data_IF_080827153978
#
_entry.id   IF_080827153978
#
_cell.length_a   1.000
_cell.length_b   1.000
_cell.length_c   1.000
_cell.angle_alpha   90.00
_cell.angle_beta   90.00
_cell.angle_gamma   90.00
#
_symmetry.space_group_name_H-M   'P 1'
#
loop_
_entity.id
_entity.type
_entity.pdbx_description
1 polymer ?
#
# COMPACT_ATOMS: atom_id res chain seq x y z
N UNK A 1 -30.47 -9.63 -22.58
CA UNK A 1 -30.97 -8.92 -20.92
C UNK A 1 -29.93 -8.31 -20.14
N UNK A 2 -30.81 -7.47 -19.43
CA UNK A 2 -30.36 -6.68 -18.53
C UNK A 2 -29.64 -7.39 -17.56
N UNK A 3 -29.67 -8.79 -17.26
CA UNK A 3 -28.80 -10.02 -16.36
C UNK A 3 -27.73 -10.47 -17.11
N UNK A 4 -27.78 -9.93 -18.55
CA UNK A 4 -26.32 -10.49 -19.25
C UNK A 4 -25.65 -9.48 -19.04
N UNK A 5 -26.00 -8.14 -18.95
CA UNK A 5 -25.20 -6.29 -18.83
C UNK A 5 -24.28 -7.24 -17.17
N UNK A 6 -25.31 -7.34 -16.89
CA UNK A 6 -24.65 -7.36 -15.00
C UNK A 6 -23.58 -8.49 -15.17
N UNK A 7 -23.82 -9.63 -15.88
CA UNK A 7 -22.67 -10.50 -15.91
C UNK A 7 -21.59 -10.25 -16.18
N UNK A 8 -21.61 -8.99 -17.47
CA UNK A 8 -20.40 -8.81 -18.15
C UNK A 8 -19.73 -7.84 -17.53
N UNK A 9 -20.17 -6.92 -16.73
CA UNK A 9 -20.17 -5.81 -16.11
C UNK A 9 -19.01 -6.78 -14.57
N UNK A 10 -19.94 -7.46 -13.56
CA UNK A 10 -18.84 -8.29 -12.80
C UNK A 10 -18.04 -9.10 -13.43
N UNK A 11 -17.79 -9.09 -14.49
CA UNK A 11 -16.69 -9.70 -15.31
C UNK A 11 -15.46 -8.73 -15.85
N UNK A 12 -15.94 -7.67 -16.08
CA UNK A 12 -15.28 -7.08 -16.07
C UNK A 12 -14.87 -6.47 -15.10
N UNK A 13 -15.19 -6.11 -13.59
CA UNK A 13 -14.94 -5.46 -12.55
C UNK A 13 -13.89 -6.86 -12.19
N UNK A 14 -13.86 -8.10 -12.03
CA UNK A 14 -13.16 -8.71 -11.80
C UNK A 14 -11.49 -8.96 -12.29
N UNK A 15 -12.02 -8.37 -13.69
CA UNK A 15 -10.73 -8.35 -14.68
C UNK A 15 -9.98 -7.43 -14.05
N UNK A 16 -10.28 -5.90 -14.02
CA UNK A 16 -10.11 -5.13 -13.58
C UNK A 16 -9.13 -4.98 -12.39
N UNK A 17 -9.86 -5.61 -11.18
CA UNK A 17 -9.15 -5.78 -9.56
C UNK A 17 -7.77 -6.71 -10.11
N UNK A 18 -8.00 -7.60 -10.85
CA UNK A 18 -6.69 -8.70 -11.02
C UNK A 18 -5.62 -7.68 -11.45
N UNK A 19 -6.02 -7.15 -12.83
CA UNK A 19 -5.23 -5.98 -13.85
C UNK A 19 -4.37 -5.32 -12.70
N UNK A 20 -5.23 -4.20 -11.59
CA UNK A 20 -4.81 -3.35 -10.88
C UNK A 20 -3.92 -3.63 -9.72
N UNK A 21 -4.49 -5.37 -9.33
CA UNK A 21 -2.94 -5.80 -8.16
C UNK A 21 -1.86 -6.32 -9.15
N UNK A 22 -2.35 -6.61 -10.21
CA UNK A 22 -0.71 -7.02 -10.94
C UNK A 22 0.08 -5.88 -11.08
N UNK A 23 -0.23 -4.82 -11.22
CA UNK A 23 0.57 -3.37 -11.93
C UNK A 23 0.73 -2.76 -10.80
N UNK A 24 0.26 -2.84 -9.58
CA UNK A 24 0.30 -2.31 -8.10
C UNK A 24 1.69 -3.09 -7.95
N UNK A 25 1.60 -4.61 -7.54
CA UNK A 25 2.70 -5.21 -7.25
C UNK A 25 3.77 -5.10 -8.21
N UNK A 26 3.89 -4.66 -9.45
CA UNK A 26 4.47 -4.99 -10.26
C UNK A 26 5.67 -3.62 -10.00
N UNK A 27 5.11 -2.57 -9.26
CA UNK A 27 5.46 -1.32 -9.11
C UNK A 27 6.24 -1.40 -7.77
N UNK A 28 5.28 -1.76 -6.65
CA UNK A 28 5.50 -2.27 -5.47
C UNK A 28 7.27 -3.11 -5.09
N UNK A 29 7.00 -4.40 -6.34
CA UNK A 29 8.69 -4.83 -6.33
C UNK A 29 9.86 -4.16 -6.75
N UNK A 30 9.62 -3.22 -8.08
CA UNK A 30 10.35 -2.58 -8.64
C UNK A 30 10.83 -1.51 -7.61
N UNK A 31 10.12 -0.84 -6.65
CA UNK A 31 10.77 -0.45 -5.54
C UNK A 31 11.98 -0.68 -4.63
N UNK A 32 10.61 -1.87 -3.86
CA UNK A 32 11.71 -3.01 -3.18
C UNK A 32 13.35 -3.43 -3.83
N UNK A 33 13.47 -3.09 -5.25
CA UNK A 33 14.81 -3.58 -5.67
C UNK A 33 15.15 -2.46 -5.69
N UNK A 34 15.06 -1.63 -6.03
CA UNK A 34 16.03 -0.20 -5.95
C UNK A 34 15.96 -0.10 -4.18
N UNK A 35 15.36 -0.17 -3.44
CA UNK A 35 15.62 -0.08 -2.02
C UNK A 35 16.72 -0.80 -1.69
N UNK A 36 17.06 -2.09 -1.98
CA UNK A 36 17.69 -2.69 -1.67
C UNK A 36 19.29 -2.34 -2.58
N UNK A 37 19.27 -1.90 -3.62
CA UNK A 37 20.22 -1.49 -4.31
C UNK A 37 20.79 -0.53 -2.96
N UNK A 38 19.96 0.78 -3.02
CA UNK A 38 20.66 1.66 -2.34
C UNK A 38 20.97 1.01 -0.67
N UNK A 39 20.57 -0.03 -0.08
CA UNK A 39 20.97 -0.68 1.13
C UNK A 39 22.07 -1.42 1.40
N UNK A 40 22.64 -1.92 -0.41
CA UNK A 40 24.04 -2.22 -0.60
C UNK A 40 24.89 -1.48 -0.69
N UNK A 41 24.52 -0.13 -1.49
CA UNK A 41 25.37 0.89 -1.62
C UNK A 41 25.90 1.90 -0.68
N UNK A 42 24.58 1.60 0.06
CA UNK A 42 24.75 2.57 1.47
C UNK A 42 26.01 1.48 2.86
N UNK A 43 25.75 0.55 2.22
CA UNK A 43 26.60 -0.93 2.93
C UNK A 43 28.03 -1.11 2.38
N UNK A 44 28.03 -0.58 0.88
CA UNK A 44 29.49 -0.77 0.17
C UNK A 44 30.39 0.49 0.66
N UNK A 45 29.40 1.66 0.78
CA UNK A 45 30.08 3.05 1.02
C UNK A 45 30.66 3.13 2.60
N UNK A 46 29.92 2.38 3.73
CA UNK A 46 30.28 2.26 4.91
C UNK A 46 31.37 1.14 4.72
N UNK A 47 31.93 0.04 4.34
CA UNK A 47 32.64 -0.69 4.34
C UNK A 47 34.03 -0.44 3.74
N UNK A 48 33.54 0.08 2.35
CA UNK A 48 34.77 0.63 1.28
C UNK A 48 35.86 1.70 1.84
N UNK A 49 35.74 1.76 3.30
CA UNK A 49 36.49 3.07 4.01
C UNK A 49 37.67 2.43 4.37
N UNK A 50 38.15 0.93 3.95
CA UNK A 50 38.84 -0.52 4.88
C UNK A 50 40.10 -0.58 3.66
N UNK A 51 39.88 -0.25 2.10
CA UNK A 51 40.86 -0.96 1.35
C UNK A 51 41.11 -0.43 0.17
N UNK A 52 40.34 0.78 -0.34
CA UNK A 52 41.06 1.75 -1.31
C UNK A 52 41.49 2.83 -1.37
N UNK A 53 42.81 3.62 -2.23
CA UNK A 53 43.13 4.87 -2.48
C UNK A 53 41.83 5.47 -3.32
N UNK A 54 40.80 6.23 -2.76
CA UNK A 54 39.71 6.78 -3.32
C UNK A 54 38.46 7.06 -2.45
N UNK A 55 38.72 7.98 -1.30
CA UNK A 55 37.14 8.61 -0.73
C UNK A 55 36.69 8.10 0.07
N UNK A 56 36.50 8.10 0.90
CA UNK A 56 35.21 7.89 1.81
C UNK A 56 34.14 9.05 1.24
N UNK A 57 32.84 8.25 0.98
CA UNK A 57 31.84 9.22 0.71
C UNK A 57 31.39 10.28 1.55
N UNK A 58 31.18 11.26 0.78
CA UNK A 58 31.29 12.39 1.81
C UNK A 58 30.31 12.41 2.44
N UNK A 59 29.87 13.25 3.89
CA UNK A 59 28.94 12.37 4.62
C UNK A 59 27.41 13.34 3.99
N UNK A 60 27.64 14.43 2.99
CA UNK A 60 26.17 14.32 2.30
C UNK A 60 26.02 13.33 1.33
N UNK A 61 26.72 12.67 0.67
CA UNK A 61 26.75 11.51 -0.32
C UNK A 61 25.82 10.33 0.49
N UNK A 62 26.15 9.67 1.87
CA UNK A 62 25.48 8.80 2.59
C UNK A 62 24.15 9.58 2.84
N UNK A 63 24.09 10.65 3.18
CA UNK A 63 22.88 11.22 3.88
C UNK A 63 21.46 11.53 2.43
N UNK A 64 22.08 11.49 1.42
CA UNK A 64 21.57 11.60 0.09
C UNK A 64 20.71 10.56 -0.28
N UNK A 65 21.58 9.59 0.13
CA UNK A 65 21.55 7.84 -0.50
C UNK A 65 20.35 7.25 0.68
N UNK A 66 20.42 8.07 1.93
CA UNK A 66 19.40 7.96 2.97
C UNK A 66 18.19 8.16 2.97
N UNK A 67 17.90 9.64 2.43
CA UNK A 67 16.77 10.35 2.33
C UNK A 67 16.04 10.01 0.40
N UNK A 68 16.97 9.62 -0.16
CA UNK A 68 16.16 8.87 -1.49
C UNK A 68 15.46 7.70 -0.93
N UNK A 69 16.44 6.69 0.14
CA UNK A 69 15.87 5.21 0.17
C UNK A 69 14.48 5.55 0.98
N UNK A 70 14.82 6.73 2.09
CA UNK A 70 13.23 7.04 2.49
C UNK A 70 12.34 7.92 1.69
N UNK A 71 12.31 8.05 1.12
CA UNK A 71 11.33 8.94 -0.35
C UNK A 71 10.85 7.55 -1.01
N UNK A 72 11.17 6.78 -1.04
CA UNK A 72 11.45 5.23 -1.75
C UNK A 72 10.20 4.32 -0.96
N UNK A 73 10.55 4.60 0.79
CA UNK A 73 9.98 4.00 1.28
C UNK A 73 8.38 4.35 1.49
N UNK A 74 8.30 5.77 1.71
CA UNK A 74 7.45 6.33 1.70
C UNK A 74 6.48 6.62 0.52
N UNK A 75 7.11 6.35 -0.80
CA UNK A 75 6.45 6.29 -2.25
C UNK A 75 5.77 4.78 -2.31
N UNK A 76 6.81 3.48 -1.78
CA UNK A 76 5.73 2.21 -1.77
C UNK A 76 4.73 2.52 -0.67
N UNK A 77 4.75 2.60 0.28
CA UNK A 77 3.48 2.97 1.55
C UNK A 77 2.42 3.52 0.87
N UNK A 78 2.98 4.30 0.13
CA UNK A 78 1.59 5.40 -0.57
C UNK A 78 0.50 4.16 -1.70
N UNK A 79 1.25 3.70 -2.26
CA UNK A 79 1.09 2.57 -3.72
C UNK A 79 0.56 1.24 -3.03
N UNK A 80 0.75 1.19 -1.89
CA UNK A 80 0.12 -0.17 -1.32
C UNK A 80 -1.00 0.15 -0.36
N UNK A 81 -1.27 1.67 0.28
CA UNK A 81 -2.49 1.99 0.86
C UNK A 81 -3.45 2.34 -0.27
N UNK A 82 -2.88 3.24 -1.65
CA UNK A 82 -3.52 3.22 -3.02
C UNK A 82 -3.90 1.88 -3.55
N UNK A 83 -3.17 0.82 -3.30
CA UNK A 83 -3.95 -0.65 -3.88
C UNK A 83 -4.63 -1.15 -3.50
N UNK A 84 -4.35 -0.89 -1.58
CA UNK A 84 -5.58 -1.40 -0.95
C UNK A 84 -7.06 -0.57 -1.01
N UNK A 85 -7.10 0.41 -0.92
CA UNK A 85 -8.29 1.48 -1.16
C UNK A 85 -9.11 0.91 -2.40
N UNK A 86 -8.17 0.76 -3.62
CA UNK A 86 -8.77 0.11 -4.64
C UNK A 86 -9.63 -0.98 -4.80
N UNK A 87 -8.87 -1.75 -4.07
CA UNK A 87 -8.72 -2.85 -3.93
C UNK A 87 -10.51 -2.97 -3.32
N UNK A 88 -10.81 -2.27 -2.11
CA UNK A 88 -11.86 -2.31 -1.35
C UNK A 88 -12.69 -1.77 -2.65
N UNK A 89 -12.81 -0.85 -2.76
CA UNK A 89 -13.75 0.41 -4.12
C UNK A 89 -14.13 -0.77 -4.88
N UNK A 90 -13.61 -1.59 -5.63
CA UNK A 90 -13.72 -2.40 -6.60
C UNK A 90 -14.47 -3.85 -5.72
N UNK A 91 -14.43 -4.44 -4.85
CA UNK A 91 -14.92 -5.29 -3.97
C UNK A 91 -16.27 -4.63 -3.51
N UNK A 92 -16.50 -3.58 -2.90
CA UNK A 92 -18.05 -2.83 -2.57
C UNK A 92 -18.78 -2.45 -3.94
N UNK A 93 -18.24 -2.10 -5.00
CA UNK A 93 -18.89 -2.50 -6.61
C UNK A 93 -19.52 -4.01 -6.68
N UNK A 94 -18.35 -4.85 -6.67
CA UNK A 94 -18.63 -6.22 -6.94
C UNK A 94 -19.96 -6.53 -6.13
N UNK A 95 -20.03 -6.31 -5.16
CA UNK A 95 -20.78 -6.76 -3.70
C UNK A 95 -22.07 -6.05 -4.25
N UNK A 96 -22.28 -5.00 -4.29
CA UNK A 96 -23.23 -3.82 -4.58
C UNK A 96 -24.00 -4.53 -6.30
N UNK A 97 -23.57 -4.90 -6.98
CA UNK A 97 -23.95 -5.73 -7.91
C UNK A 97 -24.29 -6.99 -8.46
N UNK A 98 -23.98 -7.53 -6.89
CA UNK A 98 -24.24 -9.13 -6.01
C UNK A 98 -25.40 -8.89 -5.60
N UNK A 99 -25.86 -7.70 -4.62
CA UNK A 99 -26.73 -6.79 -3.78
C UNK A 99 -28.16 -6.78 -4.77
N UNK A 100 -27.93 -6.07 -6.18
CA UNK A 100 -28.52 -5.38 -6.81
C UNK A 100 -29.15 -6.41 -7.57
N UNK A 101 -29.16 -7.42 -7.62
CA UNK A 101 -30.16 -8.24 -8.80
C UNK A 101 -30.91 -9.20 -7.34
N UNK A 102 -31.36 -8.70 -6.23
CA UNK A 102 -32.29 -9.30 -5.48
C UNK A 102 -33.01 -7.65 -5.43
N UNK A 103 -34.28 -8.10 -6.46
CA UNK A 103 -34.80 -6.77 -5.84
C UNK A 103 -35.75 -6.40 -4.43
N UNK A 104 -35.96 -5.57 -3.66
CA UNK A 104 -36.94 -5.39 -2.42
C UNK A 104 -36.81 -4.11 -2.10
N UNK A 105 -37.99 -3.26 -2.54
CA UNK A 105 -38.64 -2.20 -1.63
C UNK A 105 -38.62 -2.52 -0.68
N UNK A 106 -38.22 -0.72 0.12
CA UNK A 106 -38.43 -1.13 1.59
C UNK A 106 -37.54 -1.38 2.47
N UNK A 107 -36.55 -1.50 2.68
CA UNK A 107 -35.57 -1.32 3.72
C UNK A 107 -34.64 -0.78 3.31
N UNK A 108 -34.45 0.10 4.60
CA UNK A 108 -32.66 0.62 4.49
C UNK A 108 -31.56 -0.09 4.97
N UNK A 109 -30.10 -0.02 3.88
CA UNK A 109 -29.63 -1.50 3.77
C UNK A 109 -28.79 -0.92 5.00
N UNK A 110 -29.29 -1.85 6.47
CA UNK A 110 -28.66 -2.42 7.55
C UNK A 110 -27.37 -2.92 6.84
N UNK A 111 -26.06 -2.32 7.33
CA UNK A 111 -24.71 -2.81 7.27
C UNK A 111 -24.66 -4.32 7.86
N UNK A 112 -24.11 -5.34 6.65
CA UNK A 112 -23.96 -6.49 7.16
C UNK A 112 -22.96 -6.71 8.42
N UNK A 113 -23.00 -7.98 9.30
CA UNK A 113 -22.16 -7.69 10.12
C UNK A 113 -20.82 -7.38 8.98
N UNK A 114 -20.63 -8.51 7.80
CA UNK A 114 -19.05 -7.90 6.89
C UNK A 114 -19.04 -6.86 6.88
N UNK A 115 -19.91 -5.65 6.37
CA UNK A 115 -19.38 -4.22 6.67
C UNK A 115 -19.15 -3.58 7.61
N UNK A 116 -19.44 -4.25 9.06
CA UNK A 116 -19.16 -4.16 10.44
C UNK A 116 -17.73 -3.91 10.53
N UNK A 117 -17.55 -5.45 9.97
CA UNK A 117 -16.46 -6.28 10.28
C UNK A 117 -14.71 -5.39 9.51
N UNK A 118 -15.38 -5.05 8.36
CA UNK A 118 -14.55 -4.17 7.60
C UNK A 118 -14.31 -2.59 7.99
N UNK A 119 -15.25 -1.80 8.13
CA UNK A 119 -15.07 -1.22 8.93
C UNK A 119 -14.28 -0.69 10.17
N UNK A 120 -14.36 -1.90 11.12
CA UNK A 120 -13.66 -2.31 12.48
C UNK A 120 -12.54 -2.62 11.60
N UNK A 121 -11.86 -3.53 10.80
CA UNK A 121 -10.49 -3.47 10.32
C UNK A 121 -10.01 -2.47 9.79
N UNK A 122 -10.28 -1.41 9.49
CA UNK A 122 -9.67 0.31 8.73
C UNK A 122 -10.00 0.75 9.89
N UNK A 123 -10.59 0.50 11.12
CA UNK A 123 -10.66 1.26 12.28
C UNK A 123 -9.60 1.03 12.76
N UNK A 124 -9.53 -0.51 13.28
CA UNK A 124 -7.75 -1.04 13.58
C UNK A 124 -6.42 -0.62 13.14
N UNK A 125 -6.78 -0.96 12.01
CA UNK A 125 -5.45 -0.07 10.74
C UNK A 125 -4.88 1.44 11.20
N UNK A 126 -6.13 2.19 11.53
CA UNK A 126 -5.45 3.43 11.61
C UNK A 126 -5.41 3.85 13.15
N UNK A 127 -5.80 3.16 14.20
CA UNK A 127 -5.66 3.08 15.30
C UNK A 127 -3.84 2.54 15.56
N UNK A 128 -3.39 1.44 15.18
CA UNK A 128 -2.26 0.79 14.79
C UNK A 128 -1.31 1.78 14.14
N UNK A 129 -1.48 2.28 13.12
CA UNK A 129 -0.63 3.87 12.89
C UNK A 129 -0.34 4.76 13.74
N UNK A 130 -1.60 5.28 14.31
CA UNK A 130 -1.55 6.09 15.32
C UNK A 130 -0.76 5.90 16.63
N UNK A 131 -0.88 4.51 16.67
CA UNK A 131 -0.09 4.18 18.04
C UNK A 131 1.43 3.89 17.39
N UNK A 132 2.01 3.54 16.42
CA UNK A 132 2.93 3.73 15.60
C UNK A 132 3.71 5.22 15.74
N UNK A 133 3.03 6.03 15.43
CA UNK A 133 3.54 6.82 15.12
C UNK A 133 3.85 8.11 16.28
N UNK A 134 2.91 7.53 17.70
CA UNK A 134 2.72 8.08 18.91
C UNK A 134 4.09 7.20 19.63
N UNK A 135 4.43 6.23 19.55
CA UNK A 135 5.60 5.81 19.77
C UNK A 135 6.94 5.85 19.57
N UNK A 136 6.98 6.47 18.01
CA UNK A 136 8.10 6.86 17.29
C UNK A 136 8.29 8.09 17.88
N UNK A 137 7.08 9.32 18.26
CA UNK A 137 7.55 10.38 18.60
C UNK A 137 8.16 10.34 20.05
N UNK A 138 7.72 9.58 20.75
CA UNK A 138 7.77 9.22 22.30
C UNK A 138 9.12 8.75 22.25
N UNK A 139 10.23 8.09 21.45
CA UNK A 139 11.31 7.99 21.28
C UNK A 139 12.64 9.22 21.32
N UNK A 140 12.15 10.00 20.22
CA UNK A 140 12.90 11.32 19.80
C UNK A 140 12.66 12.46 21.00
N UNK A 141 12.00 12.10 21.96
CA UNK A 141 11.66 13.24 23.28
C UNK A 141 12.43 12.74 23.90
N UNK A 142 12.80 11.75 24.12
CA UNK A 142 14.01 11.19 24.88
C UNK A 142 15.71 10.68 24.74
N UNK A 143 15.96 11.26 23.55
CA UNK A 143 17.53 11.54 23.00
C UNK A 143 18.08 12.43 23.19
#
# INVERSE_FOLDING_TARGET
TEMDRLKEEKRQLKREKRRLKEEKDAKIEEKDAKIDELEEELRRARNGSNGSEGGSPHPTEMDRLKDEKRRLEEEKRRLEEEKDAKIDELEEELRRARNGSNGSEGGSPHPTEMDRLKEEKRQLKREKRRLKEEKDAKIEEKD
#
